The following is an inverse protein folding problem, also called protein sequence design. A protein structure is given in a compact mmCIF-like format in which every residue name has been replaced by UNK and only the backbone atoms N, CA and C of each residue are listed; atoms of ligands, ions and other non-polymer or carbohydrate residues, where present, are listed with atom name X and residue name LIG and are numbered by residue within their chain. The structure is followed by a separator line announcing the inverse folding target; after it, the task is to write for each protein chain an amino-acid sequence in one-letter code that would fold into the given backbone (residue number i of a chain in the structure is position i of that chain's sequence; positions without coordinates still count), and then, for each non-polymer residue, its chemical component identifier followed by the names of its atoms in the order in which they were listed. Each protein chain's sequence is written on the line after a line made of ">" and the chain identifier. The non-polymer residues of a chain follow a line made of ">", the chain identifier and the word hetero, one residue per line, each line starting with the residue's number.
data_IF_535637852770
#
_entry.id   IF_535637852770
#
_cell.length_a   1.000
_cell.length_b   1.000
_cell.length_c   1.000
_cell.angle_alpha   90.00
_cell.angle_beta   90.00
_cell.angle_gamma   90.00
#
_symmetry.space_group_name_H-M   'P 1'
#
loop_
_entity.id
_entity.type
_entity.pdbx_description
1 polymer ?
#
# COMPACT_ATOMS: atom_id res chain seq x y z
N UNK A 1 64.72 11.61 3.28
CA UNK A 1 63.97 10.84 3.61
C UNK A 1 62.65 11.38 3.57
N UNK A 2 62.09 10.85 2.68
CA UNK A 2 60.38 10.97 2.29
C UNK A 2 59.83 9.92 2.50
N UNK A 3 59.22 9.35 3.41
CA UNK A 3 58.09 8.62 3.95
C UNK A 3 56.89 8.79 4.98
N UNK A 4 55.69 8.69 4.58
CA UNK A 4 54.32 8.73 5.06
C UNK A 4 53.62 9.62 4.71
N UNK A 5 52.51 9.97 4.28
CA UNK A 5 51.47 9.77 3.73
C UNK A 5 50.15 9.06 2.86
N UNK A 6 50.17 7.88 3.13
CA UNK A 6 48.79 7.78 2.70
C UNK A 6 48.14 6.53 3.30
N UNK A 7 47.49 7.04 4.58
CA UNK A 7 46.57 5.90 5.43
C UNK A 7 45.56 6.54 5.94
N UNK A 8 44.58 7.49 5.12
CA UNK A 8 43.40 8.92 5.68
C UNK A 8 42.25 8.38 5.16
N UNK A 9 41.95 7.53 3.85
CA UNK A 9 41.13 7.54 2.67
C UNK A 9 40.20 6.15 3.37
N UNK A 10 40.14 5.41 3.88
CA UNK A 10 39.48 4.00 4.25
C UNK A 10 38.36 4.51 5.05
N UNK A 11 38.34 5.15 6.18
CA UNK A 11 37.47 4.95 6.82
C UNK A 11 35.97 5.95 7.24
N UNK A 12 36.04 6.68 5.70
CA UNK A 12 34.52 7.39 5.30
C UNK A 12 33.61 6.81 4.61
N UNK A 13 33.82 5.49 4.74
CA UNK A 13 33.46 4.52 3.59
C UNK A 13 32.20 3.11 4.08
N UNK A 14 32.08 3.60 5.61
CA UNK A 14 30.98 2.83 6.08
C UNK A 14 29.84 3.32 6.63
N UNK A 15 30.28 4.59 7.13
CA UNK A 15 29.12 5.28 7.81
C UNK A 15 27.78 5.65 6.63
N UNK A 16 27.96 5.64 5.01
CA UNK A 16 27.09 5.99 4.64
C UNK A 16 25.93 5.06 4.02
N UNK A 17 26.12 3.70 3.98
CA UNK A 17 25.00 2.85 4.20
C UNK A 17 23.93 2.86 4.73
N UNK A 18 24.22 3.36 6.34
CA UNK A 18 23.06 3.33 7.57
C UNK A 18 21.94 4.71 7.05
N UNK A 19 22.51 5.84 6.87
CA UNK A 19 22.03 6.67 6.47
C UNK A 19 20.99 6.77 5.02
N UNK A 20 21.27 6.18 3.88
CA UNK A 20 20.84 5.72 3.20
C UNK A 20 19.29 5.14 2.62
N UNK A 21 19.60 4.17 3.62
CA UNK A 21 18.73 2.91 4.38
C UNK A 21 17.39 3.76 5.02
N UNK A 22 18.27 5.04 5.94
CA UNK A 22 16.99 5.49 6.85
C UNK A 22 16.45 6.61 6.23
N UNK A 23 16.86 7.51 4.95
CA UNK A 23 15.88 8.16 4.36
C UNK A 23 15.69 7.28 3.12
N UNK A 24 15.93 6.54 2.60
CA UNK A 24 14.68 5.77 2.02
C UNK A 24 13.72 5.43 2.68
N UNK A 25 13.54 4.79 3.91
CA UNK A 25 12.33 4.26 4.36
C UNK A 25 11.52 5.49 4.15
N UNK A 26 11.79 7.15 5.13
CA UNK A 26 10.91 7.91 5.52
C UNK A 26 10.63 8.82 4.29
N UNK A 27 11.49 8.56 2.97
CA UNK A 27 10.71 8.85 1.68
C UNK A 27 9.28 7.69 1.28
N UNK A 28 9.95 6.72 1.30
CA UNK A 28 8.99 5.37 1.19
C UNK A 28 7.76 5.77 2.14
N UNK A 29 7.70 5.99 3.35
CA UNK A 29 7.09 6.02 4.53
C UNK A 29 5.99 7.22 3.90
N UNK A 30 6.39 9.04 3.66
CA UNK A 30 6.08 9.95 3.83
C UNK A 30 5.01 9.23 2.58
N UNK A 31 5.35 8.64 1.31
CA UNK A 31 4.50 8.51 0.15
C UNK A 31 3.30 7.24 -0.01
N UNK A 32 3.98 6.58 1.21
CA UNK A 32 2.30 5.78 0.79
C UNK A 32 1.65 6.52 2.08
N UNK A 33 1.76 7.52 2.97
CA UNK A 33 0.84 8.35 3.56
C UNK A 33 0.00 9.09 2.96
N UNK A 34 0.52 9.94 1.93
CA UNK A 34 0.24 10.47 1.42
C UNK A 34 -0.91 9.90 -0.28
N UNK A 35 -0.27 8.69 -0.67
CA UNK A 35 -1.09 7.88 -1.30
C UNK A 35 -2.35 7.43 -0.76
N UNK A 36 -2.56 7.54 0.47
CA UNK A 36 -3.32 6.26 1.61
C UNK A 36 -4.48 7.65 1.95
N UNK A 37 -4.02 8.96 2.49
CA UNK A 37 -4.60 9.79 2.58
C UNK A 37 -5.78 10.70 0.87
N UNK A 38 -5.17 10.32 -0.04
CA UNK A 38 -5.68 10.62 -1.48
C UNK A 38 -6.39 9.11 -1.51
N UNK A 39 -6.39 7.79 -1.66
CA UNK A 39 -7.05 6.68 -1.91
C UNK A 39 -8.63 6.74 -1.06
N UNK A 40 -8.07 6.68 0.23
CA UNK A 40 -9.39 7.20 1.82
C UNK A 40 -10.29 7.75 1.67
N UNK A 41 -9.82 8.97 1.02
CA UNK A 41 -10.92 9.95 0.67
C UNK A 41 -11.55 10.27 -0.29
N UNK A 42 -11.13 8.84 -1.67
CA UNK A 42 -12.04 8.92 -2.46
C UNK A 42 -12.86 7.78 -2.37
N UNK A 43 -12.36 6.51 -1.49
CA UNK A 43 -13.39 5.52 -0.85
C UNK A 43 -14.61 6.10 -0.38
N UNK A 44 -14.47 6.92 0.45
CA UNK A 44 -14.98 7.60 1.82
C UNK A 44 -16.53 8.11 1.31
N UNK A 45 -15.78 9.57 0.17
CA UNK A 45 -16.56 9.88 -0.98
C UNK A 45 -17.40 9.06 -1.86
N UNK A 46 -16.97 7.77 -2.04
CA UNK A 46 -17.76 6.89 -3.10
C UNK A 46 -17.39 7.56 -4.33
N UNK A 47 -16.48 8.20 -4.45
CA UNK A 47 -15.48 8.64 -6.00
C UNK A 47 -15.05 7.27 -6.51
N UNK A 48 -15.59 6.74 -7.24
CA UNK A 48 -15.71 5.40 -8.59
C UNK A 48 -14.58 5.78 -9.05
N UNK A 49 -14.52 7.21 -9.85
CA UNK A 49 -13.40 7.26 -11.02
C UNK A 49 -11.81 7.47 -10.37
N UNK A 50 -11.99 7.95 -9.28
CA UNK A 50 -10.63 8.26 -8.64
C UNK A 50 -10.27 7.64 -7.91
N UNK A 51 -10.97 5.96 -7.69
CA UNK A 51 -10.41 4.71 -6.81
C UNK A 51 -9.99 3.96 -8.09
N UNK A 52 -10.95 3.87 -9.01
CA UNK A 52 -10.19 3.35 -10.47
C UNK A 52 -8.67 4.00 -11.05
N UNK A 53 -8.77 5.73 -10.74
CA UNK A 53 -7.39 5.53 -11.44
C UNK A 53 -6.36 5.47 -10.27
N UNK A 54 -6.83 5.31 -9.18
CA UNK A 54 -5.66 4.55 -7.77
C UNK A 54 -5.68 2.95 -7.81
N UNK A 55 -6.03 2.65 -8.59
CA UNK A 55 -5.89 1.41 -8.78
C UNK A 55 -5.36 0.32 -9.81
N UNK A 56 -4.74 -0.74 -9.79
CA UNK A 56 -4.06 -1.43 -10.50
C UNK A 56 -4.79 -2.88 -11.13
N UNK A 57 -5.09 -3.14 -12.15
CA UNK A 57 -6.17 -3.78 -13.15
C UNK A 57 -5.32 -5.40 -13.11
N UNK A 58 -5.89 -6.09 -13.18
CA UNK A 58 -6.57 -6.84 -12.72
C UNK A 58 -6.66 -6.42 -10.89
N UNK A 59 -8.05 -6.18 -9.95
CA UNK A 59 -7.65 -6.44 -8.91
C UNK A 59 -8.23 -7.33 -8.20
N UNK A 60 -7.41 -8.23 -7.19
CA UNK A 60 -7.89 -9.17 -6.42
C UNK A 60 -8.81 -9.02 -5.56
N UNK A 61 -9.68 -10.19 -5.49
CA UNK A 61 -10.85 -10.52 -4.82
C UNK A 61 -10.49 -11.64 -3.51
N UNK A 62 -11.60 -11.71 -2.83
CA UNK A 62 -11.87 -13.20 -1.93
C UNK A 62 -11.81 -14.26 -2.98
N UNK A 63 -11.74 -15.40 -2.09
CA UNK A 63 -11.80 -16.76 -3.07
C UNK A 63 -13.11 -16.86 -3.14
N UNK A 64 -13.05 -17.79 -4.34
CA UNK A 64 -14.37 -17.79 -5.28
C UNK A 64 -15.11 -16.61 -6.26
N UNK A 65 -14.55 -15.50 -5.49
CA UNK A 65 -14.80 -14.21 -6.29
C UNK A 65 -13.69 -14.33 -7.37
N UNK A 66 -14.49 -13.46 -8.72
CA UNK A 66 -13.95 -13.26 -9.73
C UNK A 66 -13.13 -12.23 -9.58
N UNK A 67 -11.62 -11.76 -10.09
CA UNK A 67 -11.07 -10.78 -10.11
C UNK A 67 -11.85 -9.58 -10.78
N UNK A 68 -11.54 -8.14 -10.53
CA UNK A 68 -11.94 -7.00 -11.35
C UNK A 68 -11.15 -6.90 -12.49
N UNK A 69 -11.18 -7.22 -13.85
CA UNK A 69 -10.29 -6.55 -14.69
C UNK A 69 -9.84 -5.75 -15.65
N UNK A 70 -10.76 -4.86 -14.90
CA UNK A 70 -10.57 -3.16 -16.13
C UNK A 70 -11.52 -2.46 -14.91
N UNK A 71 -11.86 -1.14 -15.57
CA UNK A 71 -12.05 0.13 -15.06
C UNK A 71 -13.62 -0.02 -15.25
N UNK A 72 -14.10 -0.26 -16.29
CA UNK A 72 -15.62 -0.61 -16.34
C UNK A 72 -16.16 -1.73 -15.41
N UNK A 73 -15.36 -2.57 -15.34
CA UNK A 73 -15.93 -3.91 -14.54
C UNK A 73 -16.07 -3.03 -12.82
N UNK A 74 -15.07 -2.64 -12.85
CA UNK A 74 -14.78 -2.13 -11.06
C UNK A 74 -16.01 -0.77 -10.67
N UNK A 75 -16.11 0.44 -11.82
CA UNK A 75 -17.45 1.14 -11.24
C UNK A 75 -18.69 0.58 -11.28
N UNK A 76 -19.03 -0.64 -11.81
CA UNK A 76 -19.99 -1.84 -11.82
C UNK A 76 -19.95 -2.53 -10.02
N UNK A 77 -18.52 -3.15 -10.17
CA UNK A 77 -18.33 -3.63 -8.75
C UNK A 77 -17.96 -3.19 -8.03
N UNK A 78 -18.29 -1.76 -7.77
CA UNK A 78 -17.54 -0.81 -6.82
C UNK A 78 -17.77 -1.27 -5.07
N UNK A 79 -19.34 -1.61 -5.26
CA UNK A 79 -20.38 -2.21 -4.10
C UNK A 79 -19.42 -3.45 -3.31
N UNK A 80 -19.25 -4.63 -4.25
CA UNK A 80 -19.08 -5.61 -4.14
C UNK A 80 -17.35 -5.81 -3.29
N UNK A 81 -16.44 -5.01 -4.06
CA UNK A 81 -15.11 -4.13 -3.47
C UNK A 81 -14.72 -4.22 -2.17
N UNK A 82 -15.75 -3.05 -1.88
CA UNK A 82 -15.73 -2.26 -0.57
C UNK A 82 -16.80 -2.26 0.14
N UNK A 83 -17.87 -2.75 0.38
CA UNK A 83 -19.00 -2.91 1.10
C UNK A 83 -19.46 -4.35 0.79
N UNK A 84 -18.62 -5.33 0.69
CA UNK A 84 -19.34 -6.81 0.78
C UNK A 84 -18.97 -7.20 2.18
N UNK A 85 -17.60 -8.15 2.77
CA UNK A 85 -17.41 -8.27 4.24
C UNK A 85 -17.41 -7.48 4.68
N UNK A 86 -16.96 -6.09 4.26
CA UNK A 86 -16.77 -5.04 5.51
C UNK A 86 -17.11 -3.98 4.88
N UNK A 87 -17.07 -3.08 5.67
CA UNK A 87 -17.77 -1.70 5.16
C UNK A 87 -16.26 -0.79 5.33
N UNK A 88 -15.34 -0.31 4.06
CA UNK A 88 -14.38 -0.20 3.78
C UNK A 88 -14.64 1.67 3.69
N UNK A 89 -15.26 2.15 3.35
CA UNK A 89 -15.86 3.48 4.38
C UNK A 89 -15.67 3.79 5.01
N UNK A 90 -16.10 3.04 6.32
CA UNK A 90 -16.30 3.25 7.67
C UNK A 90 -14.79 2.41 8.58
N UNK A 91 -14.69 1.77 7.92
CA UNK A 91 -12.95 0.92 8.01
C UNK A 91 -12.05 2.45 7.88
N UNK A 92 -11.85 3.15 7.11
CA UNK A 92 -10.97 3.74 6.59
C UNK A 92 -10.78 5.06 7.35
N UNK A 93 -11.90 5.41 7.89
CA UNK A 93 -11.67 6.64 8.40
C UNK A 93 -10.65 6.96 9.75
N UNK A 94 -10.43 5.22 10.29
CA UNK A 94 -9.66 4.90 11.81
C UNK A 94 -8.53 4.43 10.97
N UNK A 95 -8.70 3.53 9.77
CA UNK A 95 -7.08 2.56 10.02
C UNK A 95 -6.21 3.28 9.36
N UNK A 96 -4.92 2.43 9.36
CA UNK A 96 -3.76 2.97 9.21
C UNK A 96 -3.14 1.93 8.42
N UNK A 97 -2.06 2.39 7.48
CA UNK A 97 -1.14 1.56 6.67
C UNK A 97 0.04 0.85 7.60
N UNK A 98 -0.43 -0.51 7.36
CA UNK A 98 0.63 -1.22 8.08
C UNK A 98 1.68 -1.81 6.75
N UNK A 99 2.92 -1.33 7.02
CA UNK A 99 4.18 -1.24 6.40
C UNK A 99 4.69 -2.30 6.48
N UNK A 100 4.92 -3.49 5.33
CA UNK A 100 5.76 -4.23 5.53
C UNK A 100 7.52 -4.26 5.62
N UNK A 101 8.12 -4.57 6.49
CA UNK A 101 9.57 -4.05 6.30
C UNK A 101 10.30 -4.91 5.54
N UNK A 102 9.75 -6.41 5.31
CA UNK A 102 10.45 -7.20 4.28
C UNK A 102 9.63 -7.27 2.59
N UNK A 103 8.74 -6.18 2.63
CA UNK A 103 8.42 -6.24 1.24
C UNK A 103 8.07 -4.71 0.89
N UNK A 104 8.85 -3.84 0.70
CA UNK A 104 8.88 -2.48 0.59
C UNK A 104 8.25 -1.90 -0.66
N UNK A 105 7.53 -2.71 -1.41
CA UNK A 105 6.73 -2.81 -2.72
C UNK A 105 4.99 -2.80 -2.33
N UNK A 106 5.00 -2.91 -1.10
CA UNK A 106 3.36 -3.55 -0.72
C UNK A 106 3.49 -2.66 0.74
N UNK A 107 2.08 -2.42 1.07
CA UNK A 107 1.18 -2.27 2.31
C UNK A 107 0.39 -2.44 2.35
N UNK A 108 -0.76 -3.30 3.24
CA UNK A 108 -1.89 -3.22 3.51
C UNK A 108 -2.58 -2.67 4.69
N UNK A 109 -3.91 -2.32 4.36
CA UNK A 109 -5.26 -2.22 5.72
C UNK A 109 -6.11 -2.91 5.92
N UNK A 110 -5.56 -3.38 7.32
CA UNK A 110 -6.68 -4.60 7.90
C UNK A 110 -8.02 -3.94 7.99
N UNK A 111 -9.19 -4.34 8.28
CA UNK A 111 -10.69 -4.26 8.22
C UNK A 111 -11.14 -5.25 8.72
N UNK A 112 -12.46 -4.47 9.87
CA UNK A 112 -13.14 -5.16 10.79
C UNK A 112 -14.70 -6.17 9.95
N UNK A 113 -14.20 -7.05 9.30
CA UNK A 113 -15.60 -7.78 8.64
C UNK A 113 -16.98 -7.35 9.72
N UNK A 114 -17.88 -8.13 9.50
CA UNK A 114 -19.67 -7.91 9.92
C UNK A 114 -19.69 -8.42 11.36
N UNK A 115 -18.80 -9.43 11.67
CA UNK A 115 -18.41 -10.10 12.95
C UNK A 115 -17.41 -9.36 14.10
N UNK A 116 -16.41 -8.42 13.38
CA UNK A 116 -15.93 -7.34 13.53
C UNK A 116 -14.85 -7.90 14.23
N UNK A 117 -13.92 -9.13 13.29
CA UNK A 117 -12.92 -9.45 13.13
C UNK A 117 -12.14 -8.85 11.94
N UNK A 118 -10.48 -8.74 12.39
CA UNK A 118 -9.91 -8.00 11.54
C UNK A 118 -9.24 -8.51 10.02
N UNK A 119 -10.04 -9.26 9.19
CA UNK A 119 -9.91 -10.62 8.24
C UNK A 119 -9.92 -10.38 6.85
N UNK A 120 -10.42 -8.51 6.59
CA UNK A 120 -9.99 -8.27 5.61
C UNK A 120 -9.26 -7.09 5.35
N UNK A 121 -8.63 -7.76 4.45
CA UNK A 121 -7.71 -7.49 4.27
C UNK A 121 -7.15 -5.92 2.43
N UNK A 122 -7.02 -5.40 2.47
CA UNK A 122 -6.97 -4.53 1.16
C UNK A 122 -5.34 -4.14 1.03
N UNK A 123 -5.04 -4.65 0.21
CA UNK A 123 -3.43 -4.37 -0.70
C UNK A 123 -3.27 -3.23 -1.27
N UNK A 124 -1.97 -2.72 -1.42
CA UNK A 124 -1.22 -2.23 -1.88
C UNK A 124 -0.29 -2.52 -2.72
N UNK A 125 0.25 -2.15 -4.07
CA UNK A 125 1.16 -2.12 -4.39
C UNK A 125 1.78 -1.22 -5.08
N UNK A 126 3.30 -1.02 -5.30
CA UNK A 126 4.18 0.02 -5.84
C UNK A 126 4.55 -0.39 -7.32
N UNK A 127 3.91 0.09 -8.33
CA UNK A 127 4.21 0.48 -9.24
C UNK A 127 5.19 1.54 -9.84
N UNK A 128 5.56 1.24 -11.32
CA UNK A 128 6.32 2.75 -11.59
C UNK A 128 6.02 3.85 -11.65
N UNK A 129 4.08 4.45 -11.98
CA UNK A 129 3.93 5.52 -11.52
C UNK A 129 3.29 5.45 -9.89
N UNK A 130 3.82 4.68 -8.92
CA UNK A 130 3.61 5.09 -7.72
C UNK A 130 2.71 3.86 -6.61
N UNK A 131 2.05 4.08 -6.09
CA UNK A 131 1.21 3.27 -5.46
C UNK A 131 -0.10 2.95 -6.01
N UNK A 132 -0.54 1.89 -5.83
CA UNK A 132 -2.01 1.88 -6.47
C UNK A 132 -2.44 0.50 -5.27
N UNK A 133 -4.08 0.70 -5.45
CA UNK A 133 -4.79 -0.32 -5.27
C UNK A 133 -4.86 -1.88 -5.86
N UNK A 134 -4.26 -2.87 -5.32
CA UNK A 134 -4.54 -4.11 -6.11
C UNK A 134 -4.97 -5.26 -5.72
N UNK A 135 -6.01 -5.72 -4.35
CA UNK A 135 -6.87 -6.44 -4.40
C UNK A 135 -7.51 -6.44 -2.54
N UNK A 136 -8.65 -6.41 -2.47
CA UNK A 136 -9.17 -7.29 -1.38
C UNK A 136 -9.09 -8.66 -1.10
N UNK A 137 -8.75 -8.95 0.24
CA UNK A 137 -8.84 -10.56 0.71
C UNK A 137 -9.58 -10.71 1.89
N UNK A 138 -10.16 -11.91 1.96
CA UNK A 138 -10.48 -12.27 3.20
C UNK A 138 -9.69 -13.40 3.68
N UNK A 139 -8.53 -13.77 5.32
CA UNK A 139 -7.88 -14.48 5.34
C UNK A 139 -8.43 -15.22 6.07
N UNK A 140 -9.82 -15.50 6.53
CA UNK A 140 -10.85 -16.17 7.23
C UNK A 140 -11.26 -17.74 5.95
N UNK A 141 -10.76 -17.28 4.77
CA UNK A 141 -11.74 -18.43 3.79
C UNK A 141 -10.98 -19.59 3.16
#
# INVERSE_FOLDING_TARGET
>A
MKKTTILILWLALVGTAWAQVSQKNVQRNASIHVFWERFRAAVIKSDKVVVASLSQFPIGMPYGVPTVRNNAQFIRRYRDVFNGETNAAKCFREALPEINPDNSAEFTVACKNAAGEEVVICSFGRTRNGWKFTGVDNINE
#
